data_IF_648640854006
#
_entry.id   IF_648640854006
#
_cell.length_a   1.000
_cell.length_b   1.000
_cell.length_c   1.000
_cell.angle_alpha   90.00
_cell.angle_beta   90.00
_cell.angle_gamma   90.00
#
_symmetry.space_group_name_H-M   'P 1'
#
loop_
_entity.id
_entity.type
_entity.pdbx_description
1 polymer ?
#
# COMPACT_ATOMS: atom_id res chain seq x y z
N UNK A 1 -3.34 -2.00 8.71
CA UNK A 1 -4.12 -2.90 9.51
C UNK A 1 -4.30 -4.36 9.34
N UNK A 2 -5.79 -4.95 8.93
CA UNK A 2 -5.60 -6.36 8.24
C UNK A 2 -6.99 -6.36 8.07
N UNK A 3 -7.15 -6.44 6.46
CA UNK A 3 -8.36 -6.76 6.04
C UNK A 3 -8.40 -8.33 5.77
N UNK A 4 -10.05 -8.91 6.51
CA UNK A 4 -10.28 -9.71 6.30
C UNK A 4 -10.96 -9.94 5.47
N UNK A 5 -11.36 -11.19 4.40
CA UNK A 5 -12.37 -11.08 3.08
C UNK A 5 -13.36 -11.94 3.77
N UNK A 6 -14.35 -11.34 3.74
CA UNK A 6 -15.57 -12.80 4.39
C UNK A 6 -16.39 -13.15 3.26
N UNK A 7 -16.26 -12.87 2.30
CA UNK A 7 -16.97 -12.89 0.85
C UNK A 7 -18.60 -11.92 1.03
N UNK A 8 -19.06 -12.48 0.14
CA UNK A 8 -20.49 -11.55 -0.14
C UNK A 8 -20.13 -10.11 -0.18
N UNK A 9 -18.98 -9.69 -0.85
CA UNK A 9 -18.69 -8.05 -0.85
C UNK A 9 -18.33 -7.33 0.55
N UNK A 10 -18.36 -7.90 1.67
CA UNK A 10 -17.96 -7.99 3.26
C UNK A 10 -16.71 -8.15 3.82
N UNK A 11 -16.09 -7.12 4.45
CA UNK A 11 -14.44 -7.54 4.98
C UNK A 11 -14.70 -7.23 6.55
N UNK A 12 -14.04 -8.24 7.19
CA UNK A 12 -13.89 -7.47 8.65
C UNK A 12 -12.06 -6.35 8.76
N UNK A 13 -12.20 -5.85 9.05
CA UNK A 13 -10.92 -4.39 8.95
C UNK A 13 -10.22 -4.44 10.37
N UNK A 14 -9.32 -5.34 11.21
CA UNK A 14 -8.73 -5.60 12.32
C UNK A 14 -7.81 -4.29 12.49
N UNK A 15 -7.81 -3.53 13.11
CA UNK A 15 -6.53 -2.47 13.52
C UNK A 15 -5.74 -2.63 14.62
N UNK A 16 -4.49 -3.36 14.64
CA UNK A 16 -3.65 -2.91 15.79
C UNK A 16 -3.40 -1.95 16.58
N UNK A 17 -3.77 -2.19 18.22
CA UNK A 17 -3.48 -1.40 18.85
C UNK A 17 -2.46 -1.34 19.81
N UNK A 18 -2.07 -2.50 19.90
CA UNK A 18 -0.57 -2.59 20.53
C UNK A 18 0.59 -1.28 20.36
N UNK A 19 0.44 -0.55 19.32
CA UNK A 19 1.22 0.51 18.99
C UNK A 19 0.30 1.49 18.61
N UNK A 20 0.51 2.87 19.20
CA UNK A 20 0.06 4.09 18.59
C UNK A 20 -0.36 4.19 17.06
N UNK A 21 -0.94 4.60 16.32
CA UNK A 21 -1.20 4.73 14.96
C UNK A 21 -1.12 6.36 15.14
N UNK A 22 -0.27 6.21 14.37
CA UNK A 22 -0.16 8.08 13.82
C UNK A 22 -1.23 8.56 13.03
N UNK A 23 -1.67 9.68 13.21
CA UNK A 23 -2.97 10.17 13.10
C UNK A 23 -3.06 10.31 11.45
N UNK A 24 -1.96 10.91 11.17
CA UNK A 24 -1.17 11.14 9.72
C UNK A 24 -1.48 10.02 8.81
N UNK A 25 -1.22 8.78 8.72
CA UNK A 25 -1.51 7.52 8.59
C UNK A 25 -2.78 6.89 8.45
N UNK A 26 -3.76 7.81 9.36
CA UNK A 26 -5.17 7.03 9.30
C UNK A 26 -5.53 7.08 7.97
N UNK A 27 -5.37 8.11 7.03
CA UNK A 27 -6.09 7.93 6.08
C UNK A 27 -5.95 7.32 4.90
N UNK A 28 -4.23 7.27 4.89
CA UNK A 28 -4.11 5.81 4.21
C UNK A 28 -3.96 4.68 4.20
N UNK A 29 -4.27 4.25 5.76
CA UNK A 29 -4.79 2.65 6.02
C UNK A 29 -6.34 2.85 6.07
N UNK A 30 -7.27 3.96 5.80
CA UNK A 30 -8.23 3.60 5.44
C UNK A 30 -9.05 3.44 4.00
N UNK A 31 -8.02 4.05 3.18
CA UNK A 31 -8.00 3.56 1.92
C UNK A 31 -7.50 2.14 1.41
N UNK A 32 -6.16 2.55 2.06
CA UNK A 32 -5.14 0.65 2.16
C UNK A 32 -6.43 -0.08 2.24
N UNK A 33 -7.13 0.07 3.47
CA UNK A 33 -7.53 -1.37 3.66
C UNK A 33 -9.17 -1.61 2.85
N UNK A 34 -9.93 -0.59 3.01
CA UNK A 34 -11.09 0.05 2.74
C UNK A 34 -11.03 0.37 0.88
N UNK A 35 -11.22 1.57 0.66
CA UNK A 35 -11.64 1.77 -0.58
C UNK A 35 -10.52 3.00 -0.68
N UNK A 36 -9.91 2.87 -1.55
CA UNK A 36 -10.37 1.89 -3.23
C UNK A 36 -9.06 0.43 -2.85
N UNK A 37 -8.74 0.30 -2.09
CA UNK A 37 -8.01 -0.94 -1.66
C UNK A 37 -8.44 -2.03 -1.80
N UNK A 38 -7.99 -3.14 -0.53
CA UNK A 38 -8.03 -4.15 -0.69
C UNK A 38 -9.88 -4.86 -0.49
N UNK A 39 -10.29 -4.13 -0.10
CA UNK A 39 -12.00 -4.26 0.53
C UNK A 39 -12.03 -4.05 -1.36
N UNK A 40 -11.81 -3.07 -1.90
CA UNK A 40 -12.49 -2.91 -3.12
C UNK A 40 -11.83 -4.13 -4.08
N UNK A 41 -11.09 -4.18 -3.90
CA UNK A 41 -10.27 -5.48 -5.01
C UNK A 41 -11.36 -6.64 -4.98
N UNK A 42 -11.18 -7.54 -3.84
CA UNK A 42 -11.40 -8.85 -3.13
C UNK A 42 -13.51 -8.26 -3.74
N UNK A 43 -14.23 -7.23 -2.99
CA UNK A 43 -15.59 -7.42 -3.69
C UNK A 43 -15.10 -7.25 -4.70
N UNK A 44 -14.54 -6.42 -6.40
CA UNK A 44 -15.07 -6.42 -6.98
C UNK A 44 -14.33 -7.64 -8.07
N UNK A 45 -13.05 -8.32 -7.36
CA UNK A 45 -12.72 -9.55 -8.75
C UNK A 45 -13.51 -11.08 -7.99
N UNK A 46 -14.32 -10.62 -6.76
CA UNK A 46 -15.44 -12.02 -6.75
C UNK A 46 -16.38 -11.19 -7.60
N UNK A 47 -17.23 -10.50 -7.32
CA UNK A 47 -18.21 -9.98 -8.56
C UNK A 47 -18.01 -10.26 -9.78
N UNK A 48 -16.48 -9.90 -10.39
CA UNK A 48 -16.20 -9.86 -12.11
C UNK A 48 -15.62 -11.15 -12.17
N UNK A 49 -14.75 -11.67 -11.20
CA UNK A 49 -13.84 -12.87 -11.81
C UNK A 49 -14.48 -14.10 -11.26
N UNK A 50 -14.97 -14.28 -10.63
CA UNK A 50 -15.26 -15.13 -9.68
C UNK A 50 -17.09 -15.67 -10.03
N UNK A 51 -17.80 -14.88 -10.06
CA UNK A 51 -19.41 -15.11 -9.93
C UNK A 51 -19.98 -14.38 -11.58
N UNK A 52 -19.40 -13.43 -12.45
CA UNK A 52 -19.92 -13.38 -13.76
C UNK A 52 -18.68 -14.18 -14.63
N UNK A 53 -17.78 -14.02 -14.80
CA UNK A 53 -17.02 -15.15 -15.11
C UNK A 53 -16.20 -16.79 -15.10
N UNK A 54 -16.48 -17.09 -13.77
CA UNK A 54 -16.59 -18.70 -13.28
C UNK A 54 -15.25 -18.65 -13.35
N UNK A 55 -14.20 -17.60 -12.56
CA UNK A 55 -12.73 -17.93 -12.35
C UNK A 55 -12.79 -18.04 -11.21
N UNK A 56 -13.09 -19.61 -10.62
CA UNK A 56 -12.98 -20.17 -9.51
C UNK A 56 -11.60 -19.88 -8.77
N UNK A 57 -9.95 -19.83 -9.39
CA UNK A 57 -9.37 -19.20 -8.51
C UNK A 57 -9.36 -18.21 -7.82
N UNK A 58 -10.27 -16.93 -8.16
CA UNK A 58 -10.24 -15.48 -7.69
C UNK A 58 -11.50 -15.76 -6.63
N UNK A 59 -11.61 -17.10 -5.91
CA UNK A 59 -12.21 -17.02 -4.49
C UNK A 59 -11.32 -17.48 -3.27
N UNK A 60 -9.89 -17.62 -3.88
CA UNK A 60 -9.05 -17.84 -3.09
C UNK A 60 -7.41 -16.96 -3.40
N UNK A 61 -7.34 -16.13 -2.48
CA UNK A 61 -5.88 -15.09 -2.20
C UNK A 61 -4.83 -16.01 -1.31
N UNK A 62 -3.94 -15.96 -2.67
CA UNK A 62 -2.43 -17.09 -2.15
C UNK A 62 -1.50 -16.31 -1.33
N UNK A 63 -0.85 -16.20 -0.38
CA UNK A 63 0.08 -15.23 0.43
C UNK A 63 1.05 -16.20 -0.35
N UNK A 64 1.87 -14.67 0.08
CA UNK A 64 3.68 -15.24 -0.36
C UNK A 64 3.57 -15.95 -2.00
N UNK A 65 2.48 -15.27 -3.03
CA UNK A 65 2.61 -15.22 -4.65
C UNK A 65 2.99 -14.12 -5.13
N UNK A 66 3.21 -13.72 -6.33
CA UNK A 66 3.27 -12.95 -6.99
C UNK A 66 1.94 -11.65 -7.10
N UNK A 67 0.85 -12.59 -6.89
CA UNK A 67 -0.27 -11.72 -6.44
C UNK A 67 -0.58 -10.83 -5.44
N UNK A 68 0.06 -10.88 -4.52
CA UNK A 68 0.65 -10.01 -3.38
C UNK A 68 0.73 -8.85 -3.74
N UNK A 69 2.10 -8.67 -4.92
CA UNK A 69 2.80 -7.36 -5.75
C UNK A 69 1.34 -6.77 -6.00
N UNK A 70 0.29 -7.18 -6.73
CA UNK A 70 -0.66 -6.69 -7.32
C UNK A 70 -1.46 -5.92 -6.24
N UNK A 71 -1.99 -6.51 -5.21
CA UNK A 71 -3.01 -6.41 -4.23
C UNK A 71 -2.49 -5.12 -3.14
N UNK A 72 -0.64 -5.69 -2.89
CA UNK A 72 0.00 -4.33 -1.86
C UNK A 72 -0.36 -3.61 -2.83
N UNK A 73 0.19 -3.63 -3.94
CA UNK A 73 0.47 -2.08 -4.63
C UNK A 73 -0.79 -1.27 -5.17
N UNK A 74 -2.05 -2.02 -5.33
CA UNK A 74 -3.48 -2.02 -4.90
C UNK A 74 -3.82 -0.90 -4.46
N UNK A 75 -3.55 -1.74 -2.87
CA UNK A 75 -3.89 -0.79 -1.24
C UNK A 75 -2.34 0.50 -1.07
N UNK A 76 -1.52 0.00 -1.63
CA UNK A 76 -0.35 1.28 -1.10
C UNK A 76 -0.85 2.22 -2.40
N UNK A 77 -1.30 2.17 -2.95
CA UNK A 77 -1.73 3.77 -4.01
C UNK A 77 -2.93 3.78 -4.35
N UNK A 78 -3.67 3.05 -3.12
CA UNK A 78 -5.17 3.84 -3.39
C UNK A 78 -5.51 4.97 -3.04
N UNK A 79 -5.21 5.28 -2.02
CA UNK A 79 -4.95 7.04 -1.46
C UNK A 79 -5.27 8.39 -2.66
N UNK A 80 -3.86 7.86 -2.99
CA UNK A 80 -3.34 8.80 -4.44
C UNK A 80 -4.46 8.58 -5.12
N UNK A 81 -5.34 7.53 -5.79
CA UNK A 81 -6.46 7.54 -6.59
C UNK A 81 -7.90 8.18 -6.33
N UNK A 82 -7.81 8.22 -5.05
CA UNK A 82 -9.00 9.88 -4.54
C UNK A 82 -8.74 10.78 -4.35
N UNK A 83 -7.69 11.10 -3.94
CA UNK A 83 -6.98 12.31 -3.15
C UNK A 83 -5.54 12.81 -4.40
N UNK A 84 -5.28 13.84 -4.50
CA UNK A 84 -4.22 14.75 -4.58
C UNK A 84 -3.81 15.14 -3.24
N UNK A 85 -2.48 15.51 -3.31
CA UNK A 85 -1.18 15.62 -1.88
C UNK A 85 -2.05 16.37 -1.17
N UNK A 86 -2.69 17.45 -1.66
CA UNK A 86 -3.25 19.05 -0.95
C UNK A 86 -4.47 18.73 -0.60
N UNK A 87 -5.17 17.87 -1.71
CA UNK A 87 -7.03 17.47 -0.98
C UNK A 87 -6.96 16.34 -0.15
N UNK A 88 -5.70 15.45 -0.22
CA UNK A 88 -5.89 14.71 1.06
C UNK A 88 -5.38 15.06 2.90
N UNK A 89 -4.28 16.24 2.51
CA UNK A 89 -3.96 17.31 3.99
C UNK A 89 -4.80 18.10 3.76
N UNK A 90 -5.56 18.16 3.53
CA UNK A 90 -6.71 19.46 3.64
C UNK A 90 -7.72 18.82 4.43
N UNK A 91 -8.33 16.86 3.61
CA UNK A 91 -9.25 16.36 4.12
C UNK A 91 -8.79 15.74 5.66
N UNK A 92 -7.40 15.27 5.85
CA UNK A 92 -6.73 14.91 7.32
C UNK A 92 -6.74 16.14 8.57
N UNK A 93 -6.39 17.52 7.80
CA UNK A 93 -6.96 18.41 8.61
C UNK A 93 -8.50 18.84 9.15
N UNK A 94 -9.27 18.49 8.09
CA UNK A 94 -10.42 18.60 8.33
C UNK A 94 -11.31 17.64 9.51
N UNK A 95 -11.22 16.26 8.92
CA UNK A 95 -11.46 14.96 9.20
C UNK A 95 -11.00 14.44 10.67
N UNK A 96 -9.49 14.83 10.58
CA UNK A 96 -8.86 13.83 11.50
C UNK A 96 -7.73 14.91 13.05
N UNK A 97 -7.22 15.67 12.14
CA UNK A 97 -6.92 16.61 12.97
C UNK A 97 -7.63 17.56 13.73
N UNK A 98 -8.65 18.72 13.02
CA UNK A 98 -9.58 19.21 13.56
C UNK A 98 -10.40 18.62 14.99
N UNK A 99 -10.63 17.84 14.60
CA UNK A 99 -11.80 16.77 15.91
C UNK A 99 -10.66 16.35 17.19
N UNK A 100 -9.33 16.01 16.98
CA UNK A 100 -8.27 16.13 17.65
C UNK A 100 -7.58 17.66 18.55
N UNK A 101 -7.74 18.24 17.91
CA UNK A 101 -7.10 19.88 18.22
C UNK A 101 -5.67 19.49 17.54
N UNK A 102 -5.60 18.97 16.37
CA UNK A 102 -4.13 18.94 16.50
C UNK A 102 -3.76 20.32 15.17
N UNK A 103 -2.77 20.54 15.13
CA UNK A 103 -2.10 21.94 14.10
C UNK A 103 -1.34 21.34 12.84
N UNK A 104 -1.57 21.16 12.30
CA UNK A 104 -0.78 21.04 11.01
C UNK A 104 -0.71 22.09 9.85
N UNK A 105 0.34 22.40 9.41
CA UNK A 105 0.45 22.99 8.20
C UNK A 105 0.67 22.42 6.89
N UNK A 106 -0.66 22.40 6.04
CA UNK A 106 -0.82 21.53 5.06
C UNK A 106 0.06 21.60 4.49
N UNK A 107 0.97 22.62 3.99
CA UNK A 107 2.19 22.17 3.15
C UNK A 107 3.53 21.97 3.21
N UNK A 108 3.57 22.27 4.71
CA UNK A 108 4.91 21.12 5.66
C UNK A 108 4.56 19.76 5.64
N UNK A 109 3.76 19.29 5.93
CA UNK A 109 3.00 17.79 5.84
C UNK A 109 3.12 17.01 4.17
N UNK A 110 2.40 17.79 3.53
CA UNK A 110 2.60 17.75 2.46
C UNK A 110 4.22 16.95 1.82
N UNK A 111 4.98 18.18 2.49
CA UNK A 111 6.45 17.93 2.00
C UNK A 111 6.85 16.59 3.11
N UNK A 112 6.25 17.09 4.51
CA UNK A 112 7.42 15.51 4.76
C UNK A 112 6.28 14.46 4.33
N UNK A 113 5.69 13.81 4.35
CA UNK A 113 4.76 12.74 3.16
C UNK A 113 5.53 12.51 1.97
N UNK A 114 5.86 13.86 1.42
CA UNK A 114 6.80 13.25 0.01
C UNK A 114 8.62 12.75 0.89
N UNK A 115 8.78 13.30 1.43
CA UNK A 115 10.22 13.02 1.94
C UNK A 115 9.66 11.70 2.78
N UNK A 116 9.18 11.36 3.57
CA UNK A 116 8.97 10.06 4.15
C UNK A 116 8.84 9.25 2.69
N UNK A 117 8.13 9.05 1.61
CA UNK A 117 7.95 8.31 1.03
C UNK A 117 8.90 7.59 -0.19
N UNK A 118 10.21 8.44 0.35
CA UNK A 118 11.32 7.77 -0.35
C UNK A 118 12.08 7.08 0.80
N UNK A 119 11.64 6.74 1.85
CA UNK A 119 12.41 6.13 3.10
C UNK A 119 11.25 4.29 2.81
N UNK A 120 10.47 4.16 2.13
CA UNK A 120 9.49 3.40 2.20
C UNK A 120 10.15 1.45 1.70
N UNK A 121 11.64 1.91 1.23
CA UNK A 121 12.15 0.69 0.69
C UNK A 121 12.93 0.28 2.24
N UNK A 122 13.03 0.98 3.32
CA UNK A 122 13.91 1.13 4.45
C UNK A 122 13.40 -0.56 5.14
N UNK A 123 12.13 -0.76 5.00
CA UNK A 123 11.86 -1.81 5.50
C UNK A 123 12.32 -3.35 5.03
N UNK A 124 12.42 -3.15 3.59
CA UNK A 124 12.73 -4.49 2.73
C UNK A 124 14.28 -4.13 2.97
N UNK A 125 15.38 -3.25 2.61
CA UNK A 125 16.85 -3.22 3.19
C UNK A 125 17.00 -3.84 4.31
N UNK A 126 16.28 -3.45 5.53
CA UNK A 126 16.38 -3.97 6.71
C UNK A 126 16.95 -5.82 6.67
N UNK A 127 15.48 -6.35 5.97
CA UNK A 127 15.37 -7.69 5.11
C UNK A 127 16.38 -8.09 4.94
N UNK A 128 17.33 -7.46 3.95
CA UNK A 128 17.93 -7.76 3.06
C UNK A 128 19.41 -7.92 3.89
N UNK A 129 19.50 -6.73 4.90
CA UNK A 129 20.76 -6.94 5.69
C UNK A 129 20.78 -8.30 6.80
N UNK A 130 19.29 -8.42 7.19
CA UNK A 130 19.47 -9.33 8.12
C UNK A 130 19.79 -11.16 7.45
N UNK A 131 19.13 -10.98 5.93
CA UNK A 131 18.70 -12.50 5.29
C UNK A 131 19.82 -12.53 4.29
N UNK A 132 20.07 -11.36 3.88
CA UNK A 132 21.25 -11.71 2.82
C UNK A 132 22.39 -11.52 2.81
N UNK A 133 22.75 -10.15 3.95
CA UNK A 133 24.30 -10.05 4.41
C UNK A 133 24.38 -10.62 5.95
N UNK A 134 23.74 -11.52 6.67
CA UNK A 134 23.84 -11.72 7.83
C UNK A 134 24.12 -11.09 9.01
N UNK A 135 23.68 -9.47 8.97
CA UNK A 135 23.72 -8.66 9.62
C UNK A 135 22.88 -9.19 11.06
N UNK A 136 23.54 -8.96 12.56
CA UNK A 136 22.80 -8.91 13.50
C UNK A 136 21.90 -8.03 13.63
N UNK A 137 20.57 -9.02 14.50
CA UNK A 137 19.05 -8.12 14.48
C UNK A 137 19.48 -7.03 15.41
N UNK A 138 20.24 -6.82 15.62
CA UNK A 138 20.55 -5.29 16.75
C UNK A 138 20.83 -4.16 15.89
N UNK A 139 21.66 -4.55 14.93
CA UNK A 139 22.23 -3.38 13.84
C UNK A 139 21.24 -3.45 12.64
N UNK A 140 20.01 -4.40 12.54
CA UNK A 140 19.18 -4.12 11.70
C UNK A 140 17.82 -3.13 12.58
N UNK A 141 18.10 -3.53 13.30
CA UNK A 141 17.39 -2.56 14.11
C UNK A 141 17.68 -0.80 14.54
N UNK A 142 18.74 -1.03 14.99
CA UNK A 142 19.72 0.55 14.61
C UNK A 142 19.39 1.05 13.18
N UNK A 143 19.75 0.57 12.06
CA UNK A 143 19.00 0.76 10.86
C UNK A 143 17.51 1.44 10.75
N UNK A 144 17.05 0.89 10.84
CA UNK A 144 15.25 0.96 10.95
C UNK A 144 15.36 2.07 11.52
N UNK A 145 16.03 2.25 13.27
CA UNK A 145 15.19 3.75 13.76
C UNK A 145 16.30 5.21 13.16
N UNK A 146 17.49 4.84 12.43
CA UNK A 146 18.51 5.83 12.11
C UNK A 146 17.31 6.20 10.55
N UNK A 147 17.34 4.94 9.97
CA UNK A 147 16.96 5.24 8.25
C UNK A 147 15.51 5.19 7.95
N UNK A 148 14.49 4.74 9.18
CA UNK A 148 13.15 4.65 9.01
C UNK A 148 12.89 5.25 9.95
N UNK A 149 13.63 6.29 10.50
CA UNK A 149 12.81 7.59 11.75
C UNK A 149 11.56 6.51 12.47
N UNK A 150 12.31 5.94 12.95
CA UNK A 150 11.13 4.58 13.82
C UNK A 150 11.90 4.93 15.25
N UNK A 151 10.80 4.76 16.21
CA UNK A 151 11.54 4.47 17.69
C UNK A 151 12.26 3.00 17.80
N UNK A 152 12.92 2.82 18.74
CA UNK A 152 13.46 1.62 18.91
C UNK A 152 12.43 0.37 19.28
N UNK A 153 11.31 0.83 20.23
CA UNK A 153 10.47 -0.04 20.16
C UNK A 153 9.54 -0.53 19.57
N UNK A 154 9.34 0.22 17.97
CA UNK A 154 8.73 0.27 16.80
C UNK A 154 9.45 -0.98 15.66
N UNK A 155 10.75 -0.29 15.89
CA UNK A 155 11.74 -1.12 15.32
C UNK A 155 12.23 -2.59 15.48
N UNK A 156 12.31 -2.57 16.64
CA UNK A 156 12.16 -4.08 17.19
C UNK A 156 10.30 -5.23 17.39
N UNK A 157 9.20 -3.70 17.14
CA UNK A 157 7.98 -4.63 16.46
C UNK A 157 7.88 -5.27 15.13
N UNK A 158 8.47 -4.41 14.46
CA UNK A 158 8.87 -4.44 13.02
C UNK A 158 9.64 -5.65 12.74
N UNK A 159 10.84 -5.76 13.87
CA UNK A 159 11.81 -6.96 13.46
C UNK A 159 11.23 -8.03 13.40
N UNK A 160 10.17 -8.72 14.29
CA UNK A 160 9.20 -9.68 14.31
C UNK A 160 8.34 -9.96 12.96
N UNK A 161 7.83 -9.02 12.14
CA UNK A 161 7.63 -9.42 10.63
C UNK A 161 8.58 -9.81 10.28
N UNK A 162 9.73 -8.98 10.32
CA UNK A 162 11.22 -9.66 9.39
C UNK A 162 12.07 -10.55 9.13
N UNK A 163 11.69 -11.49 11.05
CA UNK A 163 12.34 -12.33 11.10
C UNK A 163 11.49 -13.59 10.90
N UNK A 164 9.82 -13.47 11.08
CA UNK A 164 9.25 -14.34 10.21
C UNK A 164 9.58 -15.01 9.10
N UNK A 165 9.49 -16.43 9.29
CA UNK A 165 10.14 -16.83 7.71
C UNK A 165 8.97 -16.82 6.99
N UNK A 166 7.51 -16.86 6.99
CA UNK A 166 6.36 -16.71 5.81
C UNK A 166 6.43 -15.17 5.96
N UNK A 167 7.08 -13.90 6.90
CA UNK A 167 6.60 -12.62 6.24
C UNK A 167 7.89 -12.13 5.82
N UNK A 168 8.96 -12.71 5.77
CA UNK A 168 10.16 -11.92 5.60
C UNK A 168 10.01 -11.24 4.01
N UNK A 169 9.93 -12.11 3.55
CA UNK A 169 9.82 -11.97 1.91
C UNK A 169 8.57 -11.53 1.25
N UNK A 170 7.35 -11.06 2.42
CA UNK A 170 5.85 -10.44 1.95
C UNK A 170 6.33 -8.97 2.47
N UNK A 171 7.43 -8.49 3.39
CA UNK A 171 7.60 -7.07 3.01
C UNK A 171 8.42 -6.72 1.84
N UNK A 172 8.56 -6.95 0.81
CA UNK A 172 8.91 -6.57 -0.43
C UNK A 172 7.58 -5.82 -1.44
N UNK A 173 6.21 -6.72 -1.12
CA UNK A 173 5.18 -6.61 -1.91
C UNK A 173 4.91 -5.05 -1.84
N UNK A 174 4.65 -4.61 -0.68
CA UNK A 174 4.19 -3.15 -0.36
C UNK A 174 5.27 -2.03 -1.59
N UNK A 175 6.48 -1.78 -0.98
CA UNK A 175 7.21 -0.88 -2.34
C UNK A 175 7.35 -1.31 -3.22
N UNK A 176 7.89 -2.56 -3.71
CA UNK A 176 7.94 -3.27 -5.20
C UNK A 176 6.74 -3.06 -5.79
N UNK A 177 5.48 -3.56 -5.41
CA UNK A 177 4.36 -3.49 -5.80
C UNK A 177 3.38 -1.85 -5.80
N UNK A 178 3.59 -1.06 -5.02
CA UNK A 178 3.48 0.68 -5.19
C UNK A 178 4.57 1.02 -6.42
N UNK A 179 5.61 0.78 -6.44
CA UNK A 179 6.56 1.29 -7.78
C UNK A 179 5.98 0.82 -9.05
N UNK A 180 5.87 -0.26 -9.18
CA UNK A 180 5.13 -1.27 -10.45
C UNK A 180 4.52 -1.18 -11.16
N UNK A 181 3.37 -0.87 -9.68
CA UNK A 181 2.15 -0.16 -10.25
C UNK A 181 1.81 1.15 -10.35
N UNK A 182 2.58 2.13 -9.85
CA UNK A 182 2.47 3.26 -9.88
C UNK A 182 3.45 3.65 -11.39
N UNK A 183 4.46 3.17 -11.77
CA UNK A 183 4.82 3.71 -12.98
C UNK A 183 3.94 3.18 -13.87
N UNK A 184 3.44 2.15 -14.06
CA UNK A 184 1.70 1.50 -15.00
C UNK A 184 0.90 1.95 -15.34
N UNK A 185 0.81 3.06 -13.82
CA UNK A 185 -0.66 3.65 -14.07
C UNK A 185 -0.23 5.13 -14.64
N UNK A 186 1.43 5.26 -14.26
CA UNK A 186 1.78 6.79 -14.90
C UNK A 186 1.74 6.90 -16.42
N UNK A 187 2.16 5.61 -16.93
CA UNK A 187 2.23 5.54 -18.36
C UNK A 187 1.57 6.35 -18.95
N UNK A 188 1.68 7.70 -20.24
CA UNK A 188 1.38 8.00 -20.81
C UNK A 188 1.01 7.38 -22.20
N UNK A 189 -0.22 7.48 -22.34
CA UNK A 189 -0.97 6.67 -23.30
C UNK A 189 -1.41 8.02 -24.35
N UNK A 190 -1.10 7.67 -25.64
CA UNK A 190 -1.48 8.80 -26.98
C UNK A 190 -2.86 10.26 -26.52
N UNK A 191 -3.38 8.94 -26.13
CA UNK A 191 -4.88 9.59 -25.30
C UNK A 191 -4.95 10.55 -24.39
N UNK A 192 -3.95 10.84 -23.86
CA UNK A 192 -3.65 11.45 -22.29
C UNK A 192 -3.61 13.00 -22.14
N UNK A 193 -3.32 13.22 -23.28
CA UNK A 193 -2.91 14.90 -23.42
C UNK A 193 -3.79 15.76 -23.00
N UNK A 194 -3.99 16.48 -21.64
CA UNK A 194 -4.55 17.11 -20.98
C UNK A 194 -5.03 17.35 -19.47
N UNK A 195 -5.93 18.00 -19.00
CA UNK A 195 -6.62 17.64 -18.14
C UNK A 195 -7.37 16.00 -17.33
N UNK A 196 -7.00 15.36 -18.55
CA UNK A 196 -7.63 13.79 -18.38
C UNK A 196 -6.43 13.08 -17.83
N UNK A 197 -5.57 13.40 -17.23
CA UNK A 197 -4.65 12.55 -16.60
C UNK A 197 -5.38 11.75 -15.72
N UNK A 198 -6.13 12.31 -14.34
CA UNK A 198 -6.69 12.00 -13.30
C UNK A 198 -7.32 10.53 -13.67
N UNK A 199 -8.32 10.56 -15.09
CA UNK A 199 -8.85 9.93 -15.27
C UNK A 199 -8.68 8.58 -16.09
N UNK A 200 -7.44 8.98 -16.69
CA UNK A 200 -6.45 7.84 -17.48
C UNK A 200 -5.95 6.85 -16.47
N UNK A 201 -5.44 7.60 -14.68
CA UNK A 201 -4.98 6.96 -13.27
C UNK A 201 -6.42 6.26 -12.60
N UNK A 202 -7.17 6.77 -13.12
CA UNK A 202 -8.60 6.30 -12.43
C UNK A 202 -9.13 4.79 -13.34
N UNK A 203 -8.81 5.36 -14.31
CA UNK A 203 -9.02 3.72 -15.89
C UNK A 203 -8.32 2.61 -15.88
N UNK A 204 -6.99 2.98 -15.30
CA UNK A 204 -5.89 1.77 -15.50
C UNK A 204 -6.03 0.95 -13.89
N UNK A 205 -6.08 2.22 -13.00
CA UNK A 205 -6.77 1.24 -11.13
C UNK A 205 -8.08 1.16 -11.44
N UNK A 206 -9.00 1.07 -12.24
CA UNK A 206 -10.44 0.05 -12.65
C UNK A 206 -10.06 -0.95 -13.20
N UNK A 207 -9.08 -1.35 -14.28
CA UNK A 207 -8.49 -2.37 -14.13
C UNK A 207 -7.91 -3.43 -13.72
N UNK A 208 -7.42 -2.88 -12.69
CA UNK A 208 -6.56 -3.50 -11.18
C UNK A 208 -7.24 -4.15 -10.53
N UNK A 209 -8.58 -3.79 -10.18
CA UNK A 209 -9.74 -3.88 -9.57
C UNK A 209 -10.35 -5.09 -10.32
N UNK A 210 -10.65 -4.89 -11.77
CA UNK A 210 -11.74 -6.13 -12.52
C UNK A 210 -11.12 -6.98 -13.57
N UNK A 211 -9.81 -7.13 -13.10
CA UNK A 211 -9.11 -7.89 -14.53
C UNK A 211 -7.97 -8.55 -14.05
N UNK A 212 -8.09 -9.79 -14.18
CA UNK A 212 -6.74 -10.65 -14.06
C UNK A 212 -5.40 -9.87 -14.94
N UNK A 213 -4.94 -9.48 -13.52
CA UNK A 213 -3.71 -8.94 -13.91
C UNK A 213 -2.12 -9.80 -13.26
N UNK A 214 -1.54 -9.55 -13.85
CA UNK A 214 0.04 -10.48 -13.32
C UNK A 214 1.00 -9.48 -13.43
N UNK A 215 2.29 -9.30 -12.56
CA UNK A 215 3.36 -8.56 -12.02
C UNK A 215 4.15 -8.07 -13.78
N UNK A 216 4.56 -9.53 -14.62
CA UNK A 216 4.87 -9.97 -15.36
C UNK A 216 4.07 -9.69 -17.11
N UNK A 217 2.59 -9.26 -16.72
CA UNK A 217 2.11 -8.55 -17.83
C UNK A 217 2.27 -7.19 -17.74
N UNK A 218 2.42 -6.48 -16.76
CA UNK A 218 2.58 -5.41 -16.33
C UNK A 218 3.14 -4.53 -16.90
N UNK A 219 4.59 -5.34 -16.26
CA UNK A 219 6.26 -4.75 -16.64
C UNK A 219 5.81 -5.04 -18.18
N UNK A 220 5.58 -6.26 -18.82
CA UNK A 220 5.45 -5.96 -20.48
C UNK A 220 5.03 -4.79 -21.24
N UNK A 221 4.55 -3.95 -20.16
CA UNK A 221 3.45 -2.90 -20.77
C UNK A 221 4.51 -1.83 -20.82
N UNK A 222 5.58 -1.84 -19.55
CA UNK A 222 6.63 -0.88 -19.41
C UNK A 222 7.64 -0.24 -19.84
N UNK A 223 7.86 -1.48 -21.13
CA UNK A 223 8.81 -1.72 -21.98
C UNK A 223 10.15 -2.34 -21.08
#
# INVERSE_FOLDING_TARGET
>A
GYNWYLGDCRSLIEINTDLPIRANALLDLMCHEGYPGHHAEHAIKELRLYREHGYGEHAIQLINTPECVISEGVATLAQSIVFTPDAASEWRGARIYGPLGIQVDPGQEVQIERALHQLRSVGGNAALLMHGDGVPEADAVAYLVRYGLETEERARHRLRFLSDPLWRAYVFTYHVGHDLLGDWLDLDDESSRGDDRGDHRQARFGRLLAEQMTPSAIRSELG
#
